data_IF_954556240400
#
_entry.id   IF_954556240400
#
_cell.length_a   1.000
_cell.length_b   1.000
_cell.length_c   1.000
_cell.angle_alpha   90.00
_cell.angle_beta   90.00
_cell.angle_gamma   90.00
#
_symmetry.space_group_name_H-M   'P 1'
#
loop_
_entity.id
_entity.type
_entity.pdbx_description
1 polymer ?
#
# COMPACT_ATOMS: atom_id res chain seq x y z
N UNK A 1 -35.24 68.76 9.01
CA UNK A 1 -34.70 67.94 10.56
C UNK A 1 -34.05 66.27 10.27
N UNK A 2 -33.23 66.01 9.74
CA UNK A 2 -33.01 64.47 9.49
C UNK A 2 -32.03 64.21 10.29
N UNK A 3 -32.79 62.79 11.45
CA UNK A 3 -32.39 62.07 12.10
C UNK A 3 -31.59 61.11 11.35
N UNK A 4 -30.23 61.26 11.39
CA UNK A 4 -29.16 60.24 11.55
C UNK A 4 -29.26 58.77 12.55
N UNK A 5 -29.58 57.29 12.08
CA UNK A 5 -29.64 56.35 13.27
C UNK A 5 -27.95 56.03 13.24
N UNK A 6 -27.33 55.77 14.00
CA UNK A 6 -26.08 54.97 13.93
C UNK A 6 -26.08 53.51 13.53
N UNK A 7 -25.26 53.01 12.56
CA UNK A 7 -25.35 51.75 11.95
C UNK A 7 -24.23 50.94 13.14
N UNK A 8 -24.62 49.62 13.85
CA UNK A 8 -23.81 49.41 14.85
C UNK A 8 -23.26 47.91 14.02
N UNK A 9 -22.14 47.77 13.42
CA UNK A 9 -21.32 46.63 13.36
C UNK A 9 -21.19 45.58 13.78
N UNK A 10 -21.78 44.17 14.06
CA UNK A 10 -21.41 43.63 14.76
C UNK A 10 -20.57 42.74 13.77
N UNK A 11 -19.53 42.53 14.32
CA UNK A 11 -18.56 41.72 13.47
C UNK A 11 -18.56 40.11 14.35
N UNK A 12 -19.34 39.34 13.01
CA UNK A 12 -19.52 38.25 13.46
C UNK A 12 -18.19 37.18 13.39
N UNK A 13 -17.46 36.77 13.95
CA UNK A 13 -16.58 35.85 14.50
C UNK A 13 -16.78 34.33 13.08
N UNK A 14 -16.46 34.53 12.20
CA UNK A 14 -16.31 32.95 11.35
C UNK A 14 -16.40 31.45 12.05
N UNK A 15 -17.52 31.32 11.59
CA UNK A 15 -17.36 29.86 11.76
C UNK A 15 -16.12 29.02 10.48
N UNK A 16 -14.95 28.45 11.23
CA UNK A 16 -14.14 27.79 11.01
C UNK A 16 -15.17 26.87 9.71
N UNK A 17 -15.84 26.32 8.89
CA UNK A 17 -16.78 25.63 7.82
C UNK A 17 -15.43 24.14 7.64
N UNK A 18 -15.34 23.37 8.17
CA UNK A 18 -14.78 22.24 7.78
C UNK A 18 -15.53 21.88 6.65
N UNK A 19 -14.47 22.53 5.28
CA UNK A 19 -14.38 21.71 3.90
C UNK A 19 -14.78 20.72 3.87
N UNK A 20 -16.26 19.62 4.18
CA UNK A 20 -16.18 18.87 3.92
C UNK A 20 -15.76 18.80 1.83
N UNK A 21 -14.59 17.86 1.91
CA UNK A 21 -13.98 17.81 0.42
C UNK A 21 -15.38 16.61 0.23
N UNK A 22 -15.97 16.46 -1.34
CA UNK A 22 -17.10 15.88 -2.26
C UNK A 22 -15.77 14.38 -1.66
N UNK A 23 -16.55 13.29 -0.91
CA UNK A 23 -15.89 12.55 -0.58
C UNK A 23 -16.49 11.10 -2.01
N UNK A 24 -15.15 11.17 -2.87
CA UNK A 24 -15.41 10.20 -4.24
C UNK A 24 -15.83 9.23 -3.69
N UNK A 25 -17.09 8.34 -3.99
CA UNK A 25 -17.63 6.95 -3.73
C UNK A 25 -16.60 6.41 -4.41
N UNK A 26 -16.18 5.51 -3.00
CA UNK A 26 -15.41 4.49 -3.21
C UNK A 26 -15.90 3.13 -3.49
N UNK A 27 -15.59 2.93 -4.84
CA UNK A 27 -15.88 2.01 -5.81
C UNK A 27 -15.18 0.92 -5.80
N UNK A 28 -14.37 1.15 -5.50
CA UNK A 28 -13.14 -0.50 -4.58
C UNK A 28 -13.83 -1.56 -4.33
N UNK A 29 -13.68 -2.68 -4.56
CA UNK A 29 -14.60 -3.96 -4.44
C UNK A 29 -13.23 -4.41 -3.21
N UNK A 30 -13.77 -5.04 -2.11
CA UNK A 30 -13.15 -5.91 -0.99
C UNK A 30 -14.01 -6.88 -1.16
N UNK A 31 -12.77 -8.09 -0.24
CA UNK A 31 -13.86 -9.09 0.11
C UNK A 31 -13.20 -9.00 1.88
N UNK A 32 -14.55 -10.19 2.70
CA UNK A 32 -13.84 -10.23 3.86
C UNK A 32 -13.52 -11.72 3.78
N UNK A 33 -12.40 -12.25 4.14
CA UNK A 33 -11.96 -13.38 4.05
C UNK A 33 -12.08 -14.12 5.65
N UNK A 34 -12.80 -13.64 6.30
CA UNK A 34 -13.25 -13.85 8.14
C UNK A 34 -12.04 -14.26 8.42
N UNK A 35 -11.05 -13.07 8.68
CA UNK A 35 -9.84 -13.03 9.59
C UNK A 35 -10.17 -12.65 10.77
N UNK A 36 -9.22 -13.21 11.78
CA UNK A 36 -9.37 -12.46 13.75
C UNK A 36 -9.67 -11.06 13.32
N UNK A 37 -9.07 -10.30 12.84
CA UNK A 37 -8.40 -8.82 12.43
C UNK A 37 -9.55 -8.40 11.85
N UNK A 38 -10.82 -8.90 11.48
CA UNK A 38 -11.53 -8.59 10.34
C UNK A 38 -10.98 -7.61 9.58
N UNK A 39 -10.37 -7.50 8.58
CA UNK A 39 -8.92 -7.20 7.64
C UNK A 39 -10.16 -7.42 6.18
N UNK A 40 -10.44 -6.59 5.77
CA UNK A 40 -11.39 -6.65 4.47
C UNK A 40 -10.21 -6.41 3.34
N UNK A 41 -9.97 -6.80 2.48
CA UNK A 41 -8.90 -6.88 1.43
C UNK A 41 -9.49 -6.57 0.12
N UNK A 42 -8.96 -5.47 -0.45
CA UNK A 42 -8.96 -5.31 -2.12
C UNK A 42 -9.20 -6.47 -3.31
N UNK A 43 -10.47 -7.01 -4.13
CA UNK A 43 -9.95 -7.48 -4.81
C UNK A 43 -8.77 -7.92 -5.82
N UNK A 44 -8.70 -5.94 -6.01
CA UNK A 44 -7.59 -5.69 -7.15
C UNK A 44 -6.78 -4.99 -6.27
N UNK A 45 -5.13 -4.94 -7.45
CA UNK A 45 -4.32 -4.29 -6.81
C UNK A 45 -4.29 -2.77 -7.17
N UNK A 46 -3.78 -2.08 -6.82
CA UNK A 46 -3.86 -0.53 -7.02
C UNK A 46 -3.26 -0.67 -9.07
N UNK A 47 -3.76 0.11 -9.66
CA UNK A 47 -3.94 0.61 -11.44
C UNK A 47 -4.23 -1.15 -12.01
N UNK A 48 -5.34 -1.94 -11.13
CA UNK A 48 -5.97 -2.85 -11.99
C UNK A 48 -7.56 -2.57 -12.00
N UNK A 49 -8.16 -3.10 -12.87
CA UNK A 49 -9.67 -3.39 -12.70
C UNK A 49 -10.27 -4.61 -13.04
N UNK A 50 -9.22 -5.59 -12.78
CA UNK A 50 -9.97 -7.45 -12.27
C UNK A 50 -8.67 -7.80 -11.60
N UNK A 51 -8.65 -8.96 -10.52
CA UNK A 51 -8.07 -9.81 -10.22
C UNK A 51 -6.74 -10.11 -10.61
N UNK A 52 -7.33 -10.52 -11.87
CA UNK A 52 -5.85 -11.04 -12.43
C UNK A 52 -5.04 -9.64 -12.98
N UNK A 53 -5.36 -8.61 -13.59
CA UNK A 53 -4.74 -7.45 -13.54
C UNK A 53 -3.32 -7.40 -12.66
N UNK A 54 -1.79 -7.44 -13.11
CA UNK A 54 -0.90 -7.26 -12.22
C UNK A 54 -0.99 -5.94 -11.55
N UNK A 55 -1.98 -4.48 -12.11
CA UNK A 55 -2.00 -3.24 -11.42
C UNK A 55 -0.52 -2.56 -11.84
N UNK A 56 0.00 -1.38 -10.87
CA UNK A 56 0.96 -0.96 -10.61
C UNK A 56 2.17 -1.36 -10.26
N UNK A 57 3.44 -1.14 -10.12
CA UNK A 57 4.27 -1.08 -8.96
C UNK A 57 4.93 0.21 -8.91
N UNK A 58 5.30 -0.21 -7.03
CA UNK A 58 5.41 1.23 -6.42
C UNK A 58 6.78 1.08 -5.79
N UNK A 59 8.00 1.79 -5.89
CA UNK A 59 8.65 1.79 -4.66
C UNK A 59 8.09 2.19 -2.81
N UNK A 60 8.91 1.51 -2.22
CA UNK A 60 8.32 2.08 -0.83
C UNK A 60 8.31 3.22 -0.51
N UNK A 61 7.00 3.39 -0.10
CA UNK A 61 6.89 5.10 0.02
C UNK A 61 6.67 5.88 -0.47
N UNK A 62 6.57 5.74 -2.22
CA UNK A 62 6.60 6.13 -3.14
C UNK A 62 4.79 6.09 -3.80
N UNK A 63 4.07 6.79 -4.81
CA UNK A 63 2.94 6.86 -3.88
C UNK A 63 2.13 7.20 -5.91
N UNK A 64 3.13 7.34 -6.68
CA UNK A 64 3.21 7.02 -8.15
C UNK A 64 4.08 5.63 -8.74
N UNK A 65 3.48 5.52 -9.95
CA UNK A 65 4.32 4.08 -10.62
C UNK A 65 5.32 5.40 -11.51
N UNK A 66 6.26 4.73 -11.73
CA UNK A 66 7.69 4.78 -12.49
C UNK A 66 8.27 3.77 -13.31
N UNK A 67 8.89 4.30 -14.37
CA UNK A 67 10.06 3.29 -15.08
C UNK A 67 11.23 2.50 -14.97
N UNK A 68 11.56 3.54 -14.01
CA UNK A 68 13.11 2.77 -13.25
C UNK A 68 13.20 2.99 -11.54
N UNK A 69 13.29 1.35 -10.97
CA UNK A 69 13.77 1.45 -9.89
C UNK A 69 14.88 1.03 -9.08
N UNK A 70 15.53 2.19 -9.54
CA UNK A 70 17.08 1.83 -8.88
C UNK A 70 17.04 2.94 -7.44
N UNK A 71 18.15 3.41 -6.84
CA UNK A 71 18.84 3.92 -5.52
C UNK A 71 18.59 5.56 -5.97
N UNK A 72 19.17 5.71 -7.04
CA UNK A 72 19.37 7.03 -7.78
C UNK A 72 18.21 7.90 -7.33
N UNK A 73 16.65 6.95 -8.31
CA UNK A 73 15.66 8.35 -8.57
C UNK A 73 14.40 7.74 -7.45
N UNK A 74 15.33 7.12 -5.93
CA UNK A 74 14.67 6.67 -4.67
C UNK A 74 14.03 8.17 -4.26
N UNK A 75 12.91 8.39 -4.03
CA UNK A 75 12.31 9.88 -3.19
C UNK A 75 12.82 10.31 -2.12
N UNK A 76 13.37 8.90 -1.30
CA UNK A 76 13.43 9.22 0.17
C UNK A 76 15.30 8.80 0.22
N UNK A 77 15.89 8.85 -0.87
CA UNK A 77 17.11 9.17 -1.24
C UNK A 77 18.27 10.07 -1.49
N UNK A 78 19.11 10.15 -0.81
CA UNK A 78 20.19 11.73 -1.29
C UNK A 78 21.31 11.00 -1.84
N UNK A 79 21.60 11.06 -2.97
CA UNK A 79 23.18 10.15 -3.97
C UNK A 79 23.90 11.18 -2.99
N UNK A 80 23.69 12.13 -3.04
CA UNK A 80 25.25 13.44 -2.87
C UNK A 80 25.23 12.76 -1.78
N UNK A 81 24.64 12.81 -0.65
CA UNK A 81 25.39 12.34 0.51
C UNK A 81 25.45 10.55 1.37
N UNK A 82 24.77 10.00 0.06
CA UNK A 82 24.64 8.42 0.24
C UNK A 82 23.86 8.22 1.70
N UNK A 83 22.59 8.52 1.91
CA UNK A 83 21.72 8.90 2.72
C UNK A 83 20.23 9.21 2.62
N UNK A 84 19.60 7.81 3.54
CA UNK A 84 17.73 8.17 3.44
C UNK A 84 17.53 9.18 4.34
N UNK A 85 16.52 10.05 3.76
CA UNK A 85 15.93 11.73 4.20
C UNK A 85 14.55 11.12 4.81
N UNK A 86 14.09 10.17 5.13
CA UNK A 86 12.80 9.30 5.41
C UNK A 86 12.86 7.86 5.72
N UNK A 87 12.42 7.75 7.11
CA UNK A 87 11.97 6.23 7.33
C UNK A 87 13.21 5.78 7.66
N UNK A 88 13.96 6.58 8.23
CA UNK A 88 15.21 5.81 8.69
C UNK A 88 15.50 5.73 10.32
N UNK A 89 15.80 4.74 10.70
CA UNK A 89 16.11 4.25 12.28
C UNK A 89 17.39 4.53 12.94
N UNK A 90 18.58 4.35 12.23
CA UNK A 90 19.62 4.24 12.25
C UNK A 90 20.59 5.44 11.67
N UNK A 91 21.52 5.88 12.54
CA UNK A 91 22.16 7.29 12.05
C UNK A 91 23.12 6.82 10.75
N UNK A 92 23.53 5.59 10.73
CA UNK A 92 24.69 5.02 9.76
C UNK A 92 24.35 5.10 8.45
N UNK A 93 22.27 5.39 7.98
CA UNK A 93 22.03 5.02 6.74
C UNK A 93 21.85 6.52 6.57
N UNK A 94 21.29 7.52 7.32
CA UNK A 94 20.51 8.32 7.12
C UNK A 94 20.24 9.39 8.13
N UNK A 95 18.92 10.72 8.13
CA UNK A 95 18.30 11.31 9.30
C UNK A 95 17.60 10.15 9.61
N UNK A 96 17.48 9.91 11.06
CA UNK A 96 16.88 9.32 12.14
C UNK A 96 15.44 10.00 12.18
N UNK A 97 14.62 9.57 11.78
CA UNK A 97 12.75 10.09 12.24
C UNK A 97 12.19 8.97 12.82
N UNK A 98 12.70 8.18 13.34
CA UNK A 98 12.04 6.38 14.04
C UNK A 98 10.81 6.41 13.35
N UNK A 99 10.25 6.61 12.10
CA UNK A 99 9.08 5.98 11.56
C UNK A 99 9.32 4.51 10.92
N UNK A 100 8.58 3.92 10.95
CA UNK A 100 8.38 2.47 11.17
C UNK A 100 6.96 1.84 10.16
N UNK A 101 6.53 3.07 9.93
CA UNK A 101 5.12 2.85 9.14
C UNK A 101 4.83 4.01 8.06
N UNK A 102 4.36 3.70 6.85
CA UNK A 102 4.23 5.04 6.21
C UNK A 102 3.24 5.47 6.74
N UNK A 103 3.61 6.62 6.54
CA UNK A 103 2.37 8.20 6.44
C UNK A 103 1.30 8.27 5.51
N UNK A 104 0.14 8.74 5.72
CA UNK A 104 -0.66 8.49 4.83
C UNK A 104 -0.53 9.06 3.23
N UNK A 105 0.45 10.18 3.47
CA UNK A 105 0.52 10.81 2.20
C UNK A 105 1.45 10.26 1.46
N UNK A 106 2.41 9.21 2.02
CA UNK A 106 3.10 8.40 1.30
C UNK A 106 2.97 7.18 0.98
N UNK A 107 1.68 6.62 1.50
CA UNK A 107 0.83 5.57 1.58
C UNK A 107 -0.11 5.12 0.39
N UNK A 108 0.45 4.21 -0.89
CA UNK A 108 -0.30 4.16 -2.70
C UNK A 108 -1.55 3.87 -2.39
N UNK A 109 -1.67 3.17 -1.25
CA UNK A 109 -3.19 3.13 -1.06
C UNK A 109 -3.98 4.01 -0.82
N UNK A 110 -3.67 4.69 0.08
CA UNK A 110 -4.40 6.04 0.75
C UNK A 110 -4.41 7.33 -0.78
N UNK A 111 -3.12 7.13 -1.00
CA UNK A 111 -3.10 8.66 -1.84
C UNK A 111 -4.51 8.24 -3.50
N UNK A 112 -3.73 6.68 -4.11
CA UNK A 112 -4.63 6.48 -5.37
C UNK A 112 -5.85 6.12 -4.95
N UNK A 113 -6.25 5.52 -3.61
CA UNK A 113 -8.27 5.21 -3.44
C UNK A 113 -8.54 5.66 -2.70
N UNK A 114 -7.95 7.39 -1.48
CA UNK A 114 -8.62 7.82 -0.68
C UNK A 114 -8.54 7.06 0.43
N UNK A 115 -9.14 7.57 1.64
CA UNK A 115 -8.85 7.56 3.05
C UNK A 115 -9.22 6.35 3.82
N UNK A 116 -10.41 5.90 3.22
CA UNK A 116 -10.84 4.00 3.49
C UNK A 116 -9.93 3.05 3.26
N UNK A 117 -8.66 3.33 2.29
CA UNK A 117 -7.89 2.29 1.78
C UNK A 117 -6.36 2.46 2.35
N UNK A 118 -5.70 1.52 2.66
CA UNK A 118 -4.67 1.60 3.35
C UNK A 118 -3.33 0.22 2.76
N UNK A 119 -2.22 0.60 2.39
CA UNK A 119 -1.35 -0.58 2.10
C UNK A 119 -1.54 -1.15 3.55
N UNK A 120 -1.25 -2.77 3.70
CA UNK A 120 -1.68 -3.52 4.53
C UNK A 120 -0.46 -3.47 5.56
N UNK A 121 -0.31 -3.98 6.49
CA UNK A 121 0.81 -4.18 7.95
C UNK A 121 1.13 -4.88 7.63
N UNK A 122 2.23 -5.39 8.25
CA UNK A 122 3.26 -6.42 7.94
C UNK A 122 2.53 -7.74 8.76
N UNK A 123 1.67 -7.36 10.30
CA UNK A 123 1.12 -8.17 10.89
C UNK A 123 -0.26 -8.92 9.80
N UNK A 124 -0.74 -7.93 9.13
CA UNK A 124 -1.93 -8.40 8.41
C UNK A 124 -1.81 -9.04 7.51
N UNK A 125 -0.25 -9.21 6.77
CA UNK A 125 -0.05 -9.91 5.84
C UNK A 125 0.84 -11.26 6.40
N UNK A 126 1.09 -10.96 7.60
CA UNK A 126 0.76 -12.08 8.35
C UNK A 126 -0.02 -13.24 8.76
N UNK A 127 -0.81 -12.68 9.50
CA UNK A 127 -2.21 -13.08 9.61
C UNK A 127 -3.04 -14.24 8.39
N UNK A 128 -2.63 -12.87 7.13
CA UNK A 128 -3.29 -13.93 5.50
C UNK A 128 -2.55 -15.61 5.63
N UNK A 129 -1.07 -15.08 5.80
CA UNK A 129 -0.61 -16.38 6.02
C UNK A 129 -0.85 -17.29 7.10
N UNK A 130 -0.96 -16.88 7.92
CA UNK A 130 -1.46 -18.02 9.08
C UNK A 130 -3.14 -18.69 8.74
N UNK A 131 -4.00 -17.82 8.35
CA UNK A 131 -5.28 -18.42 8.74
C UNK A 131 -5.58 -18.57 7.73
N UNK A 132 -4.96 -18.10 6.74
CA UNK A 132 -5.39 -18.96 4.81
C UNK A 132 -5.22 -19.74 4.54
N UNK A 133 -5.41 -20.69 3.41
CA UNK A 133 -4.85 -22.00 2.81
C UNK A 133 -4.51 -20.82 1.58
N UNK A 134 -3.51 -21.61 0.89
CA UNK A 134 -2.91 -21.23 -0.59
C UNK A 134 -2.21 -22.19 -1.34
N UNK A 135 -3.27 -21.81 -2.68
CA UNK A 135 -2.86 -22.59 -4.01
C UNK A 135 -2.65 -22.06 -5.10
N UNK A 136 -1.46 -22.60 -5.64
CA UNK A 136 -0.90 -21.83 -6.57
C UNK A 136 -1.82 -22.21 -7.80
N UNK A 137 -2.63 -21.43 -8.57
CA UNK A 137 -3.30 -21.24 -9.75
C UNK A 137 -3.30 -20.52 -11.00
N UNK A 138 -3.80 -20.89 -11.65
CA UNK A 138 -4.38 -20.09 -13.13
C UNK A 138 -5.03 -19.61 -13.79
N UNK A 139 -5.50 -18.07 -13.63
CA UNK A 139 -6.73 -17.64 -13.93
C UNK A 139 -6.71 -16.61 -15.14
N UNK A 140 -7.54 -16.89 -16.46
CA UNK A 140 -7.01 -16.11 -17.74
C UNK A 140 -6.05 -15.98 -18.33
N UNK A 141 -5.16 -16.78 -18.16
CA UNK A 141 -3.96 -17.02 -18.45
C UNK A 141 -2.59 -16.16 -17.65
N UNK A 142 -2.89 -15.75 -16.35
CA UNK A 142 -2.50 -15.04 -15.19
C UNK A 142 -2.12 -16.12 -13.88
N UNK A 143 -1.08 -16.32 -13.87
CA UNK A 143 -0.57 -17.45 -12.55
C UNK A 143 -0.48 -15.99 -10.86
N UNK A 144 -0.76 -17.11 -10.12
CA UNK A 144 -0.79 -16.57 -9.19
C UNK A 144 -1.46 -17.26 -7.74
N UNK A 145 -1.59 -16.93 -6.69
CA UNK A 145 -1.81 -17.59 -5.20
C UNK A 145 -3.57 -17.18 -5.18
N UNK A 146 -4.33 -18.73 -5.86
CA UNK A 146 -5.83 -17.99 -4.57
C UNK A 146 -5.46 -18.33 -3.11
N UNK A 147 -5.63 -17.56 -2.28
CA UNK A 147 -6.18 -17.56 -0.76
C UNK A 147 -7.53 -17.84 -0.58
N UNK A 148 -7.57 -18.51 0.22
CA UNK A 148 -9.30 -19.05 0.78
C UNK A 148 -9.05 -18.80 2.43
N UNK A 149 -9.88 -17.72 3.06
CA UNK A 149 -10.16 -17.31 4.26
C UNK A 149 -10.93 -18.62 4.81
N UNK A 150 -10.91 -18.35 6.24
CA UNK A 150 -11.60 -19.40 7.10
C UNK A 150 -13.48 -19.15 6.95
N UNK A 151 -13.44 -17.98 5.94
CA UNK A 151 -15.08 -18.60 5.92
C UNK A 151 -15.31 -19.14 4.53
N UNK A 152 -14.37 -19.20 3.92
CA UNK A 152 -14.51 -19.98 2.26
C UNK A 152 -14.69 -19.14 1.43
N UNK A 153 -14.67 -17.84 1.24
CA UNK A 153 -14.20 -16.40 0.65
C UNK A 153 -12.65 -16.60 0.11
N UNK A 154 -12.69 -16.12 -1.26
CA UNK A 154 -11.27 -16.02 -1.81
C UNK A 154 -10.82 -15.13 -2.26
N UNK A 155 -9.43 -14.64 -2.47
CA UNK A 155 -8.81 -13.59 -2.85
C UNK A 155 -7.58 -14.50 -3.84
N UNK A 156 -7.90 -13.73 -5.17
CA UNK A 156 -6.69 -14.35 -6.20
C UNK A 156 -5.81 -12.89 -6.04
N UNK A 157 -4.28 -13.19 -5.76
CA UNK A 157 -3.08 -12.34 -5.64
C UNK A 157 -2.35 -12.79 -7.08
N UNK A 158 -1.72 -12.17 -8.35
CA UNK A 158 -1.33 -12.34 -9.54
C UNK A 158 -0.29 -12.40 -8.79
N UNK A 159 0.98 -13.45 -9.29
CA UNK A 159 2.58 -13.55 -9.80
C UNK A 159 3.33 -12.38 -10.71
N UNK A 160 3.21 -10.95 -9.93
CA UNK A 160 3.28 -9.90 -10.37
C UNK A 160 4.85 -9.85 -10.70
N UNK A 161 5.57 -10.47 -9.97
CA UNK A 161 7.20 -10.45 -9.82
C UNK A 161 7.63 -9.05 -9.52
N UNK A 162 8.81 -8.69 -9.44
CA UNK A 162 8.89 -7.28 -9.30
C UNK A 162 9.49 -6.67 -10.00
N UNK A 163 9.85 -5.22 -10.25
CA UNK A 163 10.96 -4.28 -10.66
C UNK A 163 12.29 -3.93 -9.71
N UNK A 164 13.03 -4.02 -10.37
CA UNK A 164 14.30 -3.50 -10.28
C UNK A 164 15.85 -2.95 -10.86
N UNK A 165 16.34 -2.28 -10.75
CA UNK A 165 17.56 -2.00 -11.69
C UNK A 165 17.65 -2.25 -13.17
N UNK A 166 16.42 -1.82 -13.78
CA UNK A 166 16.15 -1.80 -15.32
C UNK A 166 15.13 -3.19 -15.45
N UNK A 167 14.97 -3.80 -15.09
CA UNK A 167 15.07 -5.32 -15.19
C UNK A 167 13.37 -5.44 -14.75
N UNK A 168 12.82 -5.87 -15.30
CA UNK A 168 10.97 -6.85 -15.22
C UNK A 168 11.62 -8.05 -15.38
N UNK A 169 11.68 -9.01 -14.48
CA UNK A 169 11.30 -10.34 -14.23
C UNK A 169 9.91 -10.79 -14.54
N UNK A 170 9.65 -10.98 -15.63
CA UNK A 170 8.67 -11.27 -16.56
C UNK A 170 8.15 -12.76 -16.32
N UNK A 171 8.29 -13.36 -15.63
CA UNK A 171 8.05 -14.58 -15.51
C UNK A 171 7.00 -15.44 -15.26
N UNK A 172 5.97 -14.10 -14.32
CA UNK A 172 5.16 -14.79 -13.47
C UNK A 172 5.12 -15.75 -12.69
N UNK A 173 6.19 -15.93 -12.25
CA UNK A 173 6.52 -16.85 -11.15
C UNK A 173 6.83 -16.36 -9.85
N UNK A 174 6.66 -15.31 -9.65
CA UNK A 174 6.66 -15.02 -8.46
C UNK A 174 5.77 -13.67 -7.89
N UNK A 175 5.20 -14.24 -6.56
CA UNK A 175 4.31 -12.44 -6.21
C UNK A 175 5.08 -11.31 -4.82
N UNK A 176 5.68 -10.24 -5.63
CA UNK A 176 5.59 -9.22 -4.51
C UNK A 176 5.02 -8.30 -3.83
N UNK A 177 4.37 -8.31 -2.96
CA UNK A 177 3.45 -7.03 -2.46
C UNK A 177 4.04 -6.06 -1.36
N UNK A 178 4.23 -4.83 -1.22
CA UNK A 178 4.64 -4.46 -0.33
C UNK A 178 3.65 -4.28 1.05
N UNK A 179 4.14 -4.27 2.23
CA UNK A 179 3.41 -3.71 2.91
C UNK A 179 3.72 -1.99 3.23
N UNK A 180 3.05 -1.42 4.48
CA UNK A 180 3.70 -0.01 5.34
C UNK A 180 4.76 0.10 5.95
N UNK A 181 5.10 -1.40 6.52
CA UNK A 181 5.86 -1.41 7.40
C UNK A 181 7.24 -1.42 7.04
N UNK A 182 8.37 -1.12 8.36
CA UNK A 182 9.12 -1.37 8.39
C UNK A 182 9.19 -2.14 9.48
N UNK A 183 10.48 -3.57 8.56
CA UNK A 183 11.14 -4.69 10.14
C UNK A 183 12.86 -4.31 9.79
N UNK A 184 13.28 -4.60 11.67
CA UNK A 184 14.56 -4.01 11.34
C UNK A 184 15.03 -2.46 10.14
N UNK A 185 14.22 -1.92 10.00
CA UNK A 185 14.90 -0.98 9.13
C UNK A 185 14.71 -0.93 7.82
N UNK A 186 14.54 -2.04 7.52
CA UNK A 186 13.79 -2.60 5.89
C UNK A 186 12.72 -2.43 5.58
N UNK A 187 11.83 -2.29 4.26
CA UNK A 187 10.53 -2.30 4.10
C UNK A 187 10.36 -4.00 3.74
N UNK A 188 9.21 -4.35 4.50
CA UNK A 188 8.71 -5.64 3.82
C UNK A 188 7.54 -5.43 3.76
N UNK A 189 7.14 -7.06 3.12
CA UNK A 189 6.28 -7.44 2.31
C UNK A 189 5.98 -8.62 2.11
N UNK A 190 4.65 -9.15 1.63
CA UNK A 190 4.45 -10.23 1.05
C UNK A 190 4.96 -11.05 0.04
N UNK A 191 5.74 -12.30 0.07
CA UNK A 191 6.23 -12.69 -1.38
C UNK A 191 6.04 -14.32 -1.44
N UNK A 192 5.95 -14.45 -2.26
CA UNK A 192 5.76 -16.34 -2.52
C UNK A 192 5.73 -16.40 -4.20
N UNK A 193 6.12 -17.45 -4.23
CA UNK A 193 6.80 -18.20 -5.70
C UNK A 193 5.71 -19.44 -5.71
N UNK A 194 5.72 -20.06 -7.59
CA UNK A 194 5.28 -21.27 -7.62
C UNK A 194 6.19 -22.80 -6.89
N UNK A 195 7.06 -22.88 -6.72
CA UNK A 195 7.37 -24.18 -6.37
C UNK A 195 8.02 -23.60 -4.93
N UNK A 196 7.54 -25.06 -4.61
CA UNK A 196 8.12 -25.67 -3.32
C UNK A 196 7.14 -25.27 -2.03
N UNK A 197 7.59 -25.90 -1.00
CA UNK A 197 7.15 -26.25 0.62
C UNK A 197 7.22 -24.90 1.34
N UNK A 198 6.57 -24.01 1.79
CA UNK A 198 6.38 -22.71 1.96
C UNK A 198 6.72 -21.99 1.21
N UNK A 199 6.18 -21.97 0.01
CA UNK A 199 6.37 -20.69 -0.59
C UNK A 199 5.63 -19.49 -0.81
N UNK A 200 5.09 -19.20 0.57
CA UNK A 200 4.57 -17.78 0.65
C UNK A 200 5.48 -17.50 2.16
N UNK A 201 5.64 -16.29 2.68
CA UNK A 201 6.36 -15.83 3.51
C UNK A 201 6.72 -14.20 3.44
N UNK A 202 6.81 -13.62 4.44
CA UNK A 202 7.07 -12.31 5.02
C UNK A 202 8.90 -11.95 4.64
N UNK A 203 8.67 -11.36 3.64
CA UNK A 203 10.17 -10.54 3.22
C UNK A 203 11.00 -9.14 3.01
N UNK A 204 11.96 -8.83 3.71
CA UNK A 204 12.08 -7.51 3.49
C UNK A 204 13.16 -7.01 2.34
N UNK A 205 13.06 -6.64 1.44
CA UNK A 205 13.35 -5.71 0.31
C UNK A 205 13.92 -4.25 0.49
N UNK A 206 14.85 -4.24 -0.85
CA UNK A 206 14.96 -3.25 -1.24
C UNK A 206 13.99 -1.81 -1.50
N UNK A 207 14.35 -0.75 -0.47
CA UNK A 207 13.05 -0.15 -1.01
C UNK A 207 12.74 0.76 -1.92
N UNK A 208 13.60 1.08 -2.97
CA UNK A 208 13.67 1.69 -4.28
C UNK A 208 13.25 0.41 -5.44
N UNK A 209 12.73 -0.58 -4.99
CA UNK A 209 12.23 -1.76 -5.56
C UNK A 209 11.04 -1.67 -5.98
N UNK A 210 10.41 -1.92 -7.38
CA UNK A 210 9.04 -1.70 -6.92
C UNK A 210 8.40 -3.00 -6.99
N UNK A 211 7.22 -3.14 -6.18
CA UNK A 211 6.39 -3.86 -5.80
C UNK A 211 4.88 -3.40 -6.05
N UNK A 212 4.31 -4.38 -6.41
CA UNK A 212 2.57 -4.30 -6.30
C UNK A 212 2.11 -4.46 -4.78
N UNK A 213 1.14 -3.50 -5.13
CA UNK A 213 0.27 -3.59 -3.48
C UNK A 213 -1.52 -3.78 -3.88
N UNK A 214 -1.68 -4.41 -2.62
CA UNK A 214 -2.88 -4.98 -2.71
C UNK A 214 -3.29 -4.34 -1.76
N UNK A 215 -4.44 -3.34 -1.56
CA UNK A 215 -5.13 -2.18 -0.31
C UNK A 215 -5.61 -3.46 0.83
N UNK A 216 -5.81 -2.79 1.71
CA UNK A 216 -6.81 -3.26 2.68
C UNK A 216 -7.56 -2.10 3.27
N UNK A 217 -9.07 -2.21 3.28
CA UNK A 217 -10.11 -1.05 4.01
C UNK A 217 -9.83 -1.13 5.54
N UNK A 218 -9.70 0.41 5.64
CA UNK A 218 -9.88 0.39 7.45
C UNK A 218 -11.50 0.99 7.82
N UNK A 219 -11.89 0.03 8.32
CA UNK A 219 -13.36 -0.42 9.42
C UNK A 219 -13.39 1.03 9.95
N UNK A 220 -14.47 1.49 9.75
CA UNK A 220 -15.09 2.53 10.55
C UNK A 220 -15.23 1.74 11.85
N UNK A 221 -14.16 2.19 13.14
CA UNK A 221 -14.95 2.52 14.23
C UNK A 221 -15.93 2.96 14.88
#
# INVERSE_FOLDING_TARGET
MAIALPFVFISSCGDDKDKDEPVTPDNHEYVDLGLPSGTLWATCNIGASIPEDIGDYFAWGETAPKEIYDMDNYKWYNSSSDKLTKYCTDDKYGTVDNKTELLPEDDAAYVNWGPMWRMPTLDQQQELIERCTWQWVERNGVYGRLVTGPNGNTLFLPAADYRGDNSLNNEQSIGAYWSRTLDSGYPSGLYFRNFEWKSVYLFSHIRSHGFTVRPVRVSKK
#
